data_IF_581797021028
#
_entry.id   IF_581797021028
#
_cell.length_a   1.000
_cell.length_b   1.000
_cell.length_c   1.000
_cell.angle_alpha   90.00
_cell.angle_beta   90.00
_cell.angle_gamma   90.00
#
_symmetry.space_group_name_H-M   'P 1'
#
loop_
_entity.id
_entity.type
_entity.pdbx_description
1 polymer ?
#
# COMPACT_ATOMS: atom_id res chain seq x y z
N UNK A 1 23.31 -17.51 35.03
CA UNK A 1 23.31 -17.24 33.68
C UNK A 1 22.55 -16.29 33.14
N UNK A 2 23.44 -14.96 33.19
CA UNK A 2 22.43 -13.61 33.45
C UNK A 2 22.21 -12.92 32.33
N UNK A 3 21.07 -12.69 32.18
CA UNK A 3 20.10 -11.85 31.36
C UNK A 3 21.10 -10.74 30.75
N UNK A 4 21.10 -10.83 29.31
CA UNK A 4 22.02 -9.56 28.79
C UNK A 4 20.63 -8.32 27.98
N UNK A 5 20.88 -7.03 28.78
CA UNK A 5 19.74 -6.27 28.40
C UNK A 5 20.14 -5.83 27.31
N UNK A 6 19.61 -6.26 25.87
CA UNK A 6 20.52 -4.95 24.57
C UNK A 6 19.74 -4.14 24.85
N UNK A 7 20.17 -2.84 25.19
CA UNK A 7 19.58 -1.48 24.83
C UNK A 7 20.00 -1.61 23.59
N UNK A 8 18.98 -1.43 22.23
CA UNK A 8 18.80 -1.24 21.41
C UNK A 8 18.80 0.86 21.16
N UNK A 9 20.31 1.01 20.90
CA UNK A 9 20.73 2.36 20.94
C UNK A 9 20.16 2.89 19.22
N UNK A 10 19.10 3.35 19.07
CA UNK A 10 18.44 4.25 17.63
C UNK A 10 19.21 5.39 17.69
N UNK A 11 20.19 5.61 16.69
CA UNK A 11 20.89 6.56 16.65
C UNK A 11 20.24 7.69 16.46
N UNK A 12 20.29 9.24 17.17
CA UNK A 12 19.43 10.14 17.50
C UNK A 12 20.30 11.17 16.37
N UNK A 13 19.04 11.18 15.75
CA UNK A 13 19.33 11.89 14.14
C UNK A 13 19.37 13.14 14.65
N UNK A 14 21.02 13.61 13.98
CA UNK A 14 21.88 14.91 14.33
C UNK A 14 21.06 16.30 14.19
N UNK A 15 19.28 16.16 13.43
CA UNK A 15 18.73 17.05 13.52
C UNK A 15 17.43 16.84 13.22
N UNK A 16 17.19 15.81 14.59
CA UNK A 16 15.93 16.18 15.06
C UNK A 16 15.47 17.08 15.78
N UNK A 17 16.13 17.88 16.68
CA UNK A 17 15.61 18.98 17.08
C UNK A 17 15.13 20.00 16.42
N UNK A 18 15.81 20.24 15.08
CA UNK A 18 15.46 21.08 14.26
C UNK A 18 14.77 21.01 12.23
N UNK A 19 14.20 19.56 12.53
CA UNK A 19 13.67 18.93 11.75
C UNK A 19 12.55 19.73 11.39
N UNK A 20 11.63 20.13 12.24
CA UNK A 20 10.18 20.85 12.43
C UNK A 20 10.47 22.28 12.14
N UNK A 21 11.89 23.09 12.17
CA UNK A 21 12.10 24.16 11.55
C UNK A 21 12.58 23.92 9.44
N UNK A 22 12.31 23.13 9.64
CA UNK A 22 12.98 22.28 7.87
C UNK A 22 11.33 22.27 7.48
N UNK A 23 10.13 21.77 8.13
CA UNK A 23 9.16 21.36 7.76
C UNK A 23 8.16 22.76 6.99
N UNK A 24 8.33 23.77 8.13
CA UNK A 24 7.88 25.30 7.36
C UNK A 24 8.60 25.62 6.13
N UNK A 25 9.50 25.16 5.41
CA UNK A 25 10.15 25.33 4.63
C UNK A 25 10.01 24.75 3.15
N UNK A 26 9.00 23.50 3.49
CA UNK A 26 8.56 22.22 2.87
C UNK A 26 7.70 23.12 2.17
N UNK A 27 7.14 24.50 1.79
CA UNK A 27 6.12 24.64 1.13
C UNK A 27 5.96 24.09 0.21
N UNK A 28 4.63 23.71 -0.40
CA UNK A 28 3.92 23.23 -1.10
C UNK A 28 4.51 23.56 -2.76
N UNK A 29 5.15 24.96 -2.97
CA UNK A 29 5.72 24.93 -4.12
C UNK A 29 7.19 24.25 -4.24
N UNK A 30 7.86 24.12 -3.49
CA UNK A 30 9.12 23.56 -3.20
C UNK A 30 8.55 22.18 -3.46
N UNK A 31 7.84 21.55 -3.14
CA UNK A 31 7.19 20.48 -2.90
C UNK A 31 7.10 20.20 -4.76
N UNK A 32 6.26 20.99 -5.40
CA UNK A 32 6.01 21.11 -6.71
C UNK A 32 6.99 21.31 -7.66
N UNK A 33 8.14 22.10 -7.46
CA UNK A 33 9.26 22.52 -7.60
C UNK A 33 10.14 20.95 -7.98
N UNK A 34 10.50 20.46 -7.14
CA UNK A 34 11.31 19.26 -7.05
C UNK A 34 10.78 18.29 -7.58
N UNK A 35 9.18 18.08 -7.49
CA UNK A 35 8.28 16.61 -8.28
C UNK A 35 8.16 17.32 -9.31
N UNK A 36 8.54 17.99 -10.31
CA UNK A 36 8.92 18.50 -11.14
C UNK A 36 10.12 18.02 -12.15
N UNK A 37 11.05 18.32 -11.65
CA UNK A 37 12.13 18.21 -11.62
C UNK A 37 12.99 16.50 -12.11
N UNK A 38 12.14 16.33 -10.85
CA UNK A 38 13.00 14.46 -10.26
C UNK A 38 11.47 13.88 -10.05
N UNK A 39 10.50 14.20 -10.42
CA UNK A 39 9.61 13.44 -10.42
C UNK A 39 9.11 12.27 -8.67
N UNK A 40 8.17 12.03 -9.04
CA UNK A 40 7.87 11.56 -7.31
C UNK A 40 9.12 10.02 -6.96
N UNK A 41 10.42 9.67 -7.98
CA UNK A 41 11.22 8.84 -7.89
C UNK A 41 12.06 8.81 -7.23
N UNK A 42 11.89 10.12 -6.11
CA UNK A 42 13.19 10.45 -5.17
C UNK A 42 12.15 10.52 -3.97
N UNK A 43 11.49 9.57 -3.94
CA UNK A 43 10.73 9.24 -2.64
C UNK A 43 11.72 8.66 -1.35
N UNK A 44 11.76 8.32 -0.27
CA UNK A 44 12.72 7.91 0.88
C UNK A 44 12.59 6.29 0.06
N UNK A 45 13.90 5.63 1.02
CA UNK A 45 13.74 4.44 0.63
C UNK A 45 13.24 3.50 1.53
N UNK A 46 12.34 4.49 2.53
CA UNK A 46 11.12 3.55 3.40
C UNK A 46 9.99 3.42 3.07
N UNK A 47 9.37 4.49 2.00
CA UNK A 47 8.31 4.83 1.44
C UNK A 47 8.47 4.05 -0.02
N UNK A 48 9.45 3.43 -0.86
CA UNK A 48 9.86 2.86 -1.74
C UNK A 48 9.49 1.14 -1.02
N UNK A 49 9.94 1.09 0.25
CA UNK A 49 10.39 -0.10 0.67
C UNK A 49 8.36 -0.65 1.33
N UNK A 50 7.52 0.55 1.40
CA UNK A 50 6.02 -0.21 1.42
C UNK A 50 5.55 -0.25 0.32
N UNK A 51 5.98 -0.20 -1.02
CA UNK A 51 5.58 -0.33 -2.44
C UNK A 51 5.99 -1.41 -2.74
N UNK A 52 7.79 -2.11 -2.39
CA UNK A 52 7.96 -2.81 -2.72
C UNK A 52 7.67 -4.27 -1.72
N UNK A 53 7.15 -4.06 -0.79
CA UNK A 53 6.53 -5.27 0.55
C UNK A 53 4.63 -5.48 0.21
N UNK A 54 4.32 -4.39 -0.88
CA UNK A 54 2.62 -4.67 -1.37
C UNK A 54 3.32 -5.48 -2.81
N UNK A 55 4.23 -5.94 -3.43
CA UNK A 55 4.72 -7.04 -4.00
C UNK A 55 4.13 -6.32 -5.60
N UNK A 56 3.85 -4.96 -5.46
CA UNK A 56 4.18 -3.85 -7.20
C UNK A 56 5.24 -3.92 -7.52
N UNK A 57 5.26 -5.17 -9.26
CA UNK A 57 6.36 -4.64 -10.04
C UNK A 57 7.37 -3.31 -10.28
N UNK A 58 8.28 -3.95 -9.89
CA UNK A 58 9.50 -2.59 -9.59
C UNK A 58 9.31 -1.94 -11.06
N UNK A 59 9.73 -2.35 -12.17
CA UNK A 59 9.48 -1.35 -13.40
C UNK A 59 7.85 -0.16 -13.40
N UNK A 60 6.71 -1.37 -13.02
CA UNK A 60 5.36 -0.68 -12.70
C UNK A 60 5.69 0.58 -12.00
N UNK A 61 6.09 0.09 -11.04
CA UNK A 61 6.46 1.09 -9.54
C UNK A 61 7.60 2.51 -10.13
N UNK A 62 8.44 2.40 -10.75
CA UNK A 62 9.06 3.02 -11.06
C UNK A 62 8.70 3.86 -12.45
N UNK A 63 7.69 3.85 -13.36
CA UNK A 63 6.80 3.91 -14.61
C UNK A 63 5.91 4.98 -13.53
N UNK A 64 4.90 4.45 -12.86
CA UNK A 64 3.91 5.26 -11.85
C UNK A 64 4.70 6.35 -11.45
N UNK A 65 5.92 6.29 -10.46
CA UNK A 65 6.64 7.39 -10.11
C UNK A 65 7.30 8.51 -11.06
N UNK A 66 8.02 8.12 -11.91
CA UNK A 66 8.29 8.40 -13.40
C UNK A 66 7.19 9.82 -13.94
N UNK A 67 5.99 9.60 -13.54
CA UNK A 67 4.68 9.74 -14.22
C UNK A 67 4.10 11.25 -13.35
N UNK A 68 4.34 10.82 -11.93
CA UNK A 68 3.87 11.66 -11.25
C UNK A 68 5.30 13.13 -11.02
N UNK A 69 4.68 14.46 -11.41
CA UNK A 69 5.33 15.70 -11.75
C UNK A 69 4.90 16.77 -10.81
N UNK A 70 3.98 16.35 -10.33
CA UNK A 70 2.73 17.66 -8.88
C UNK A 70 2.44 16.54 -8.00
N UNK A 71 2.38 17.19 -6.43
CA UNK A 71 1.27 16.30 -5.69
C UNK A 71 -0.04 16.33 -6.03
N UNK A 72 -0.61 16.88 -7.13
CA UNK A 72 -1.64 16.78 -7.55
C UNK A 72 -1.80 15.54 -8.46
N UNK A 73 -0.77 15.20 -9.03
CA UNK A 73 -0.86 13.97 -10.17
C UNK A 73 -0.84 12.37 -9.68
N UNK A 74 -0.29 12.62 -8.11
CA UNK A 74 -0.73 11.18 -7.25
C UNK A 74 -1.48 10.48 -7.11
N UNK A 75 -2.66 10.90 -7.17
CA UNK A 75 -3.89 9.91 -7.14
C UNK A 75 -4.12 9.41 -8.82
N UNK A 76 -4.15 10.27 -9.55
CA UNK A 76 -4.35 9.82 -11.26
C UNK A 76 -3.70 9.01 -11.69
N UNK A 77 -2.08 9.25 -11.56
CA UNK A 77 -0.82 7.78 -11.77
C UNK A 77 -1.58 6.40 -11.18
N UNK A 78 -1.83 6.67 -9.26
CA UNK A 78 -2.12 5.57 -9.28
C UNK A 78 -3.50 4.83 -9.41
N UNK A 79 -4.36 5.51 -10.04
CA UNK A 79 -5.61 5.60 -10.38
C UNK A 79 -5.57 4.73 -11.74
N UNK A 80 -4.57 5.37 -12.17
CA UNK A 80 -4.72 4.80 -13.96
C UNK A 80 -3.35 3.92 -13.94
N UNK A 81 -2.79 3.33 -13.17
CA UNK A 81 -1.74 1.90 -12.57
C UNK A 81 -2.80 1.06 -12.28
N UNK A 82 -3.84 1.39 -11.83
CA UNK A 82 -5.06 0.66 -11.61
C UNK A 82 -5.53 0.39 -12.49
N UNK A 83 -5.87 1.11 -13.24
CA UNK A 83 -7.06 0.68 -14.52
C UNK A 83 -6.39 0.04 -15.14
N UNK A 84 -4.91 -0.28 -15.68
CA UNK A 84 -4.17 -0.91 -16.32
C UNK A 84 -4.10 -2.51 -15.84
N UNK A 85 -3.74 -2.74 -15.03
CA UNK A 85 -4.25 -3.98 -13.52
C UNK A 85 -5.39 -4.18 -13.92
N UNK A 86 -6.78 -3.74 -14.40
CA UNK A 86 -8.06 -4.18 -14.12
C UNK A 86 -8.17 -4.49 -15.68
N UNK A 87 -7.34 -4.01 -16.74
CA UNK A 87 -7.61 -4.80 -17.81
C UNK A 87 -6.54 -5.65 -17.83
N UNK A 88 -5.57 -6.10 -17.25
CA UNK A 88 -5.38 -7.26 -17.75
C UNK A 88 -5.75 -8.09 -16.72
N UNK A 89 -6.49 -8.15 -15.96
CA UNK A 89 -7.46 -8.89 -15.06
C UNK A 89 -8.34 -9.32 -15.98
N UNK A 90 -8.90 -8.90 -17.02
CA UNK A 90 -10.04 -8.91 -17.40
C UNK A 90 -9.84 -9.77 -19.15
N UNK A 91 -8.07 -9.37 -19.67
CA UNK A 91 -7.54 -10.21 -20.63
C UNK A 91 -7.59 -11.96 -20.09
N UNK A 92 -6.99 -11.49 -18.77
CA UNK A 92 -6.61 -13.25 -17.97
C UNK A 92 -8.21 -13.95 -17.83
N UNK A 93 -8.96 -13.33 -17.68
CA UNK A 93 -10.45 -13.97 -17.23
C UNK A 93 -11.01 -14.19 -18.43
N UNK A 94 -10.65 -13.81 -19.40
CA UNK A 94 -11.04 -14.14 -21.09
C UNK A 94 -10.72 -14.94 -21.52
N UNK A 95 -9.17 -15.19 -21.02
CA UNK A 95 -8.37 -17.09 -21.45
C UNK A 95 -8.39 -17.83 -20.42
N UNK A 96 -9.16 -17.31 -19.14
CA UNK A 96 -9.47 -18.71 -18.33
C UNK A 96 -8.19 -18.80 -17.41
N UNK A 97 -7.56 -17.34 -16.94
CA UNK A 97 -6.26 -17.91 -16.19
C UNK A 97 -6.44 -17.10 -15.11
N UNK A 98 -7.25 -18.02 -13.99
CA UNK A 98 -7.93 -17.57 -12.97
C UNK A 98 -6.66 -16.55 -11.97
N UNK A 99 -5.93 -17.76 -11.84
CA UNK A 99 -4.83 -16.87 -10.89
C UNK A 99 -3.86 -15.82 -11.36
N UNK A 100 -3.78 -15.79 -12.12
CA UNK A 100 -3.07 -14.36 -13.56
C UNK A 100 -3.90 -13.35 -12.80
N UNK A 101 -5.72 -13.95 -13.36
CA UNK A 101 -6.85 -12.87 -13.29
C UNK A 101 -6.71 -12.30 -11.64
N UNK A 102 -6.26 -13.22 -10.43
CA UNK A 102 -6.75 -13.48 -9.29
C UNK A 102 -5.31 -11.81 -8.51
N UNK A 103 -4.13 -12.02 -9.51
CA UNK A 103 -3.08 -11.55 -8.88
C UNK A 103 -3.16 -9.80 -9.33
N UNK A 104 -3.46 -9.88 -10.56
CA UNK A 104 -3.67 -8.57 -11.05
C UNK A 104 -5.05 -7.96 -10.78
N UNK A 105 -6.04 -8.18 -10.38
CA UNK A 105 -6.63 -7.73 -9.72
C UNK A 105 -6.48 -7.49 -7.98
N UNK A 106 -5.57 -8.29 -7.39
CA UNK A 106 -4.67 -7.81 -6.38
C UNK A 106 -3.99 -6.18 -6.26
N UNK A 107 -2.96 -6.64 -7.48
CA UNK A 107 -2.73 -5.28 -7.88
C UNK A 107 -3.24 -4.16 -8.42
N UNK A 108 -4.35 -4.15 -8.88
CA UNK A 108 -5.26 -3.08 -9.17
C UNK A 108 -5.71 -2.29 -7.43
N UNK A 109 -5.86 -3.38 -6.86
CA UNK A 109 -6.37 -3.21 -5.44
C UNK A 109 -5.42 -2.32 -4.65
N UNK A 110 -4.24 -2.85 -4.50
CA UNK A 110 -3.21 -2.06 -4.22
C UNK A 110 -2.84 -0.56 -4.70
N UNK A 111 -3.20 -0.71 -5.86
CA UNK A 111 -2.65 0.68 -6.54
C UNK A 111 -3.93 1.62 -6.01
N UNK A 112 -5.08 1.14 -5.82
CA UNK A 112 -5.94 2.29 -5.63
C UNK A 112 -5.81 2.43 -4.28
N UNK A 113 -5.50 1.32 -3.65
CA UNK A 113 -4.31 1.91 -1.77
C UNK A 113 -3.55 3.07 -1.88
N UNK A 114 -2.70 2.55 -2.68
CA UNK A 114 -1.36 3.65 -3.09
C UNK A 114 -1.72 4.50 -3.42
N UNK A 115 -3.24 5.57 -4.17
CA UNK A 115 -3.36 6.62 -4.48
C UNK A 115 -4.32 7.55 -3.26
N UNK A 116 -4.60 6.95 -1.86
CA UNK A 116 -4.69 7.51 -1.24
C UNK A 116 -3.80 8.16 -0.14
N UNK A 117 -2.30 7.30 -0.12
CA UNK A 117 -1.17 7.64 0.46
C UNK A 117 -0.95 9.05 0.71
N UNK A 118 -0.87 9.78 -0.93
CA UNK A 118 -0.25 10.98 -0.41
C UNK A 118 -1.39 12.08 -1.82
N UNK A 119 -0.82 13.35 -1.38
CA UNK A 119 -1.37 14.14 -2.61
C UNK A 119 -2.75 15.13 -1.84
N UNK A 120 -3.38 16.28 -2.62
CA UNK A 120 -4.38 16.94 -1.92
C UNK A 120 -5.85 16.41 -2.92
N UNK A 121 -5.71 14.99 -2.89
CA UNK A 121 -7.10 14.32 -3.34
C UNK A 121 -8.29 14.88 -2.92
N UNK A 122 -9.40 15.07 -4.14
CA UNK A 122 -10.62 15.30 -3.07
C UNK A 122 -11.32 14.15 -2.56
N UNK A 123 -12.36 14.60 -1.14
CA UNK A 123 -12.60 13.51 -0.65
C UNK A 123 -13.50 12.26 -0.75
N UNK A 124 -14.11 12.77 -2.43
CA UNK A 124 -15.05 11.88 -2.83
C UNK A 124 -14.32 10.74 -3.86
N UNK A 125 -13.23 11.45 -4.37
CA UNK A 125 -11.45 10.16 -5.13
C UNK A 125 -11.25 9.39 -4.11
N UNK A 126 -10.99 9.65 -2.92
CA UNK A 126 -10.18 8.85 -1.74
C UNK A 126 -11.55 8.49 -1.24
N UNK A 127 -12.28 8.13 -0.98
CA UNK A 127 -13.54 7.36 -0.78
C UNK A 127 -13.86 6.49 -1.60
N UNK A 128 -13.78 6.70 -3.01
CA UNK A 128 -13.74 5.78 -4.35
C UNK A 128 -12.87 5.02 -4.29
N UNK A 129 -11.37 5.25 -3.96
CA UNK A 129 -10.56 4.80 -4.16
C UNK A 129 -10.75 3.61 -2.81
N UNK A 130 -10.72 3.78 -1.94
CA UNK A 130 -11.06 3.35 0.01
C UNK A 130 -11.66 1.97 -0.61
N UNK A 131 -13.05 2.06 -0.85
CA UNK A 131 -14.26 1.15 -1.32
C UNK A 131 -13.39 0.31 -2.60
N UNK A 132 -13.10 0.84 -4.02
CA UNK A 132 -12.40 -0.09 -4.72
C UNK A 132 -11.29 -0.63 -4.36
N UNK A 133 -10.70 -0.32 -3.77
CA UNK A 133 -9.30 -1.26 -2.95
C UNK A 133 -10.02 -2.31 -2.09
N UNK A 134 -10.40 -2.00 -1.20
CA UNK A 134 -11.05 -3.20 -0.34
C UNK A 134 -12.19 -4.25 -0.79
N UNK A 135 -12.60 -3.87 -2.04
CA UNK A 135 -13.60 -4.77 -2.53
C UNK A 135 -12.65 -5.63 -3.73
N UNK A 136 -12.40 -5.18 -4.70
CA UNK A 136 -11.08 -5.40 -5.30
C UNK A 136 -9.95 -6.61 -4.89
N UNK A 137 -9.72 -6.42 -3.00
CA UNK A 137 -8.77 -7.03 -2.62
C UNK A 137 -9.34 -8.22 -2.22
N UNK A 138 -10.48 -8.08 -1.56
CA UNK A 138 -11.60 -9.06 -0.83
C UNK A 138 -11.97 -9.99 -2.29
N UNK A 139 -12.14 -10.39 -3.45
CA UNK A 139 -12.77 -10.51 -4.27
C UNK A 139 -11.04 -11.58 -4.60
N UNK A 140 -10.02 -10.87 -4.64
CA UNK A 140 -8.60 -11.37 -5.86
C UNK A 140 -8.39 -12.48 -3.89
N UNK A 141 -8.52 -12.43 -2.78
CA UNK A 141 -8.05 -13.07 -1.63
C UNK A 141 -8.14 -14.37 -1.92
N UNK A 142 -9.50 -15.30 -1.93
CA UNK A 142 -9.61 -16.39 -2.26
C UNK A 142 -8.38 -17.32 -3.12
N UNK A 143 -8.05 -16.70 -3.67
CA UNK A 143 -7.28 -17.25 -4.83
C UNK A 143 -5.65 -16.55 -4.67
N UNK A 144 -5.28 -15.53 -3.99
CA UNK A 144 -4.04 -15.07 -3.50
C UNK A 144 -3.46 -15.74 -2.37
N UNK A 145 -4.67 -15.63 -1.53
CA UNK A 145 -4.54 -15.95 0.08
C UNK A 145 -5.53 -17.90 0.08
N UNK A 146 -4.89 -18.44 -0.35
CA UNK A 146 -6.47 -19.39 -0.52
C UNK A 146 -6.33 -19.99 1.56
N UNK A 147 -5.31 -20.12 2.19
CA UNK A 147 -5.77 -20.24 3.18
C UNK A 147 -5.87 -19.30 4.57
N UNK A 148 -6.00 -17.82 4.07
CA UNK A 148 -6.70 -17.05 4.57
C UNK A 148 -7.98 -17.18 4.71
N UNK A 149 -8.61 -17.06 6.00
CA UNK A 149 -10.26 -16.98 6.05
C UNK A 149 -10.51 -15.33 6.09
N UNK A 150 -11.34 -14.67 5.62
CA UNK A 150 -12.11 -13.79 5.92
C UNK A 150 -13.12 -13.60 7.19
N UNK A 151 -12.47 -13.07 7.46
CA UNK A 151 -13.75 -12.63 9.66
C UNK A 151 -14.26 -11.69 9.43
N UNK A 152 -15.22 -11.54 9.69
CA UNK A 152 -15.92 -10.04 10.34
C UNK A 152 -16.37 -10.20 12.00
N UNK A 153 -15.12 -9.23 12.63
CA UNK A 153 -15.13 -9.21 14.00
C UNK A 153 -16.28 -8.28 14.34
N UNK A 154 -17.25 -8.50 15.11
CA UNK A 154 -18.18 -7.81 16.14
C UNK A 154 -17.54 -6.53 16.85
N UNK A 155 -17.82 -5.39 16.63
CA UNK A 155 -17.71 -4.48 17.22
C UNK A 155 -18.65 -2.89 17.22
N UNK A 156 -18.73 -2.66 18.61
CA UNK A 156 -19.97 -1.92 18.60
C UNK A 156 -21.26 -1.79 17.60
N UNK A 157 -21.46 -1.18 17.07
CA UNK A 157 -22.79 -1.57 15.61
C UNK A 157 -22.40 -1.48 14.71
N UNK A 158 -20.96 -2.17 14.33
CA UNK A 158 -20.18 -2.59 12.91
C UNK A 158 -19.78 -3.60 13.25
N UNK A 159 -19.06 -4.05 11.84
CA UNK A 159 -18.27 -5.56 11.95
C UNK A 159 -17.45 -5.23 11.20
N UNK A 160 -15.95 -5.16 11.71
CA UNK A 160 -14.73 -4.65 11.61
C UNK A 160 -14.69 -6.36 10.18
N UNK A 161 -14.40 -5.53 8.60
CA UNK A 161 -13.20 -7.27 8.18
C UNK A 161 -12.03 -7.02 8.63
N UNK A 162 -11.97 -8.46 8.99
CA UNK A 162 -10.46 -8.82 9.44
C UNK A 162 -10.26 -10.19 8.14
N UNK A 163 -8.42 -10.45 8.16
CA UNK A 163 -8.13 -11.81 7.67
C UNK A 163 -7.13 -12.62 8.69
N UNK A 164 -7.87 -13.78 8.80
CA UNK A 164 -7.07 -14.53 9.08
C UNK A 164 -5.87 -15.71 8.78
N UNK A 165 -4.54 -15.74 8.77
CA UNK A 165 -4.12 -16.72 8.13
C UNK A 165 -3.88 -17.52 9.01
N UNK A 166 -4.18 -19.09 9.16
CA UNK A 166 -3.33 -20.34 10.05
C UNK A 166 -2.03 -20.80 9.00
N UNK A 167 -0.93 -21.28 9.92
CA UNK A 167 -0.19 -21.84 9.23
C UNK A 167 -0.48 -23.06 8.76
N UNK A 168 0.44 -23.53 7.73
CA UNK A 168 0.03 -24.99 7.67
C UNK A 168 0.32 -25.83 8.27
N UNK A 169 -0.78 -27.06 9.00
CA UNK A 169 -0.08 -28.25 10.07
C UNK A 169 0.16 -27.42 11.26
N UNK A 170 -0.66 -26.14 11.14
CA UNK A 170 -0.40 -25.98 12.95
C UNK A 170 -1.36 -26.68 14.02
N UNK A 171 -0.76 -26.87 15.35
CA UNK A 171 -1.55 -27.83 16.24
C UNK A 171 -2.20 -26.44 16.73
N UNK A 172 -3.20 -27.11 18.11
CA UNK A 172 -4.31 -26.80 18.51
C UNK A 172 -3.64 -25.34 19.49
N UNK A 173 -2.46 -25.28 19.67
CA UNK A 173 -1.86 -23.83 20.48
C UNK A 173 -1.09 -23.24 19.48
N UNK A 174 -1.40 -22.07 18.78
CA UNK A 174 -0.55 -21.31 18.17
C UNK A 174 -0.45 -19.93 18.43
N UNK A 175 0.58 -19.46 18.67
CA UNK A 175 0.44 -17.32 18.90
C UNK A 175 -0.18 -17.22 17.85
N UNK A 176 -0.93 -15.97 17.95
CA UNK A 176 -1.46 -15.37 17.75
C UNK A 176 -1.22 -13.59 17.23
N UNK A 177 -0.92 -13.35 15.93
CA UNK A 177 0.16 -11.63 16.15
C UNK A 177 -1.16 -11.03 15.62
N UNK A 178 -2.18 -9.80 15.68
CA UNK A 178 -2.53 -9.06 14.84
C UNK A 178 -1.85 -7.90 14.32
N UNK A 179 -1.96 -7.70 13.52
CA UNK A 179 -1.87 -6.35 12.90
C UNK A 179 -3.04 -4.97 12.52
N UNK A 180 -2.57 -4.07 12.78
CA UNK A 180 -3.52 -2.96 12.75
C UNK A 180 -2.61 -1.90 12.04
N UNK A 181 -3.44 -1.64 10.74
CA UNK A 181 -3.07 -0.51 9.89
C UNK A 181 -2.82 1.07 10.15
#
# INVERSE_FOLDING_TARGET
MTDADVRISIPRWRYAPDAWRWVSRFNDRHARSVLRVRSARILPASMRARFLAMDIPNDVLDATLASIRTPDDWADAWIETAQRFLGDYRRQVSARQLLEAAQARRLAALSYHSAQLFGSSDERTIRTCRAAAASLFAQAQPYVYPDARRLAVPWRSHRLPAYLQAPKGGSARTGLVVMLN
#
